data_IF_673788649919
#
_entry.id   IF_673788649919
#
_cell.length_a   1.000
_cell.length_b   1.000
_cell.length_c   1.000
_cell.angle_alpha   90.00
_cell.angle_beta   90.00
_cell.angle_gamma   90.00
#
_symmetry.space_group_name_H-M   'P 1'
#
loop_
_entity.id
_entity.type
_entity.pdbx_description
1 polymer ?
#
# COMPACT_ATOMS: atom_id res chain seq x y z
N UNK A 1 -22.55 -0.12 12.17
CA UNK A 1 -21.79 -1.64 11.55
C UNK A 1 -20.11 -1.18 11.33
N UNK A 2 -19.20 -1.48 11.76
CA UNK A 2 -17.81 -1.36 10.93
C UNK A 2 -17.89 -1.37 9.81
N UNK A 3 -16.55 -1.11 8.97
CA UNK A 3 -16.22 -1.43 7.41
C UNK A 3 -17.43 -1.49 6.53
N UNK A 4 -18.73 -1.15 7.19
CA UNK A 4 -19.95 -0.46 5.78
C UNK A 4 -19.72 -0.53 4.43
N UNK A 5 -18.68 0.25 4.77
CA UNK A 5 -18.36 1.49 2.96
C UNK A 5 -17.32 0.75 2.36
N UNK A 6 -16.87 -0.66 3.38
CA UNK A 6 -15.45 -1.13 2.40
C UNK A 6 -16.19 -2.28 1.10
N UNK A 7 -15.42 -2.07 -0.24
CA UNK A 7 -16.01 -2.96 -1.09
C UNK A 7 -14.57 -3.47 -1.29
N UNK A 8 -14.75 -4.89 -1.50
CA UNK A 8 -13.63 -5.49 -2.18
C UNK A 8 -12.96 -5.59 -3.27
N UNK A 9 -11.53 -5.18 -4.13
CA UNK A 9 -11.64 -4.87 -5.11
C UNK A 9 -10.24 -5.89 -5.42
N UNK A 10 -9.94 -6.53 -6.43
CA UNK A 10 -8.84 -7.16 -7.07
C UNK A 10 -7.84 -6.67 -7.27
N UNK A 11 -6.95 -6.60 -6.98
CA UNK A 11 -5.26 -5.99 -7.45
C UNK A 11 -4.92 -6.88 -8.07
N UNK A 12 -4.23 -6.27 -9.29
CA UNK A 12 -3.48 -7.07 -10.19
C UNK A 12 -1.94 -6.02 -10.65
N UNK A 13 -1.21 -7.15 -11.62
CA UNK A 13 0.03 -6.26 -12.04
C UNK A 13 -0.51 -5.20 -12.85
N UNK A 14 -0.04 -4.04 -12.24
CA UNK A 14 -0.15 -2.31 -13.27
C UNK A 14 -0.91 -1.55 -12.24
N UNK A 15 -1.96 -2.24 -11.80
CA UNK A 15 -2.18 -1.29 -10.28
C UNK A 15 -1.64 -0.84 -9.70
N UNK A 16 -1.89 1.09 -9.59
CA UNK A 16 -1.11 1.80 -8.26
C UNK A 16 -2.10 1.52 -6.61
N UNK A 17 -0.92 0.96 -6.02
CA UNK A 17 -1.76 0.70 -4.46
C UNK A 17 -0.53 1.31 -3.55
N UNK A 18 -1.41 1.81 -2.33
CA UNK A 18 -0.19 2.35 -0.73
C UNK A 18 -0.33 1.29 -0.40
N UNK A 19 0.80 1.09 0.52
CA UNK A 19 1.44 0.37 1.55
C UNK A 19 1.26 0.82 2.97
N UNK A 20 1.11 0.28 3.75
CA UNK A 20 0.96 0.42 5.29
C UNK A 20 2.24 0.94 5.92
N UNK A 21 2.68 2.35 6.38
CA UNK A 21 3.37 3.14 6.25
C UNK A 21 4.61 2.32 7.29
N UNK A 22 3.95 1.43 8.40
CA UNK A 22 4.23 0.65 9.44
C UNK A 22 5.30 -0.20 9.28
N UNK A 23 4.77 -1.11 7.91
CA UNK A 23 5.89 -2.08 7.04
C UNK A 23 7.25 -1.57 6.72
N UNK A 24 7.05 -0.15 6.33
CA UNK A 24 8.27 0.32 5.63
C UNK A 24 9.12 0.75 7.33
N UNK A 25 8.62 2.08 7.64
CA UNK A 25 9.44 2.25 9.16
C UNK A 25 8.28 2.43 10.19
N UNK A 26 8.32 1.29 10.89
CA UNK A 26 7.31 1.12 12.17
C UNK A 26 7.39 2.35 13.23
N UNK A 27 8.98 2.92 13.28
CA UNK A 27 9.65 3.88 14.22
C UNK A 27 8.67 5.22 14.29
N UNK A 28 8.84 5.79 12.39
CA UNK A 28 8.45 7.07 12.07
C UNK A 28 6.47 7.07 12.22
N UNK A 29 5.99 5.81 11.71
CA UNK A 29 4.69 5.75 11.67
C UNK A 29 4.21 5.31 13.33
N UNK A 30 4.91 5.44 13.87
CA UNK A 30 3.67 5.37 15.61
C UNK A 30 3.55 6.39 16.10
N UNK A 31 3.84 7.86 15.75
CA UNK A 31 3.41 8.90 15.88
C UNK A 31 1.76 9.19 15.51
N UNK A 32 0.97 9.49 16.98
CA UNK A 32 -0.63 9.83 16.56
C UNK A 32 -0.94 11.11 15.10
N UNK A 33 0.00 11.56 14.58
CA UNK A 33 0.02 11.83 13.31
C UNK A 33 0.83 11.98 12.11
N UNK A 34 1.41 10.64 11.99
CA UNK A 34 2.39 9.89 10.94
C UNK A 34 0.81 9.40 9.92
N UNK A 35 1.14 9.74 8.55
CA UNK A 35 0.67 9.09 7.43
C UNK A 35 0.77 7.20 7.90
N UNK A 36 -0.76 6.90 7.65
CA UNK A 36 -1.04 5.40 7.77
C UNK A 36 -0.17 4.73 6.53
N UNK A 37 -0.15 5.13 5.23
CA UNK A 37 0.22 4.70 4.62
C UNK A 37 0.87 5.29 3.50
N UNK A 38 2.18 4.74 2.30
CA UNK A 38 2.93 5.57 1.91
C UNK A 38 3.16 4.83 0.68
N UNK A 39 3.43 5.54 -0.27
CA UNK A 39 3.64 5.80 -1.87
C UNK A 39 2.58 6.13 -2.72
N UNK A 40 2.78 6.24 -3.59
CA UNK A 40 1.78 4.71 -4.72
C UNK A 40 3.34 4.09 -5.33
N UNK A 41 2.65 2.51 -5.11
CA UNK A 41 3.59 2.08 -5.77
C UNK A 41 2.67 1.61 -6.86
N UNK A 42 3.34 0.82 -8.00
CA UNK A 42 3.05 -0.15 -8.69
C UNK A 42 3.42 -1.53 -9.15
N UNK A 43 2.16 -1.97 -8.54
CA UNK A 43 2.24 -3.73 -8.56
C UNK A 43 3.00 -4.32 -9.52
N UNK A 44 4.09 -5.12 -9.67
CA UNK A 44 4.76 -5.68 -11.07
C UNK A 44 4.46 -6.97 -11.18
N UNK A 45 3.76 -7.55 -10.20
CA UNK A 45 3.67 -9.13 -10.36
C UNK A 45 2.61 -9.72 -9.06
N UNK A 46 2.01 -10.16 -8.90
CA UNK A 46 1.20 -10.93 -8.39
C UNK A 46 1.40 -12.05 -7.97
N UNK A 47 1.99 -12.44 -6.65
CA UNK A 47 3.06 -14.31 -6.35
C UNK A 47 1.87 -14.87 -5.92
N UNK A 48 0.91 -14.48 -4.85
CA UNK A 48 -0.48 -15.05 -4.55
C UNK A 48 -1.05 -14.02 -3.79
N UNK A 49 -2.72 -14.11 -3.86
CA UNK A 49 -4.02 -13.07 -3.45
C UNK A 49 -3.29 -12.95 -1.97
N UNK A 50 -3.28 -11.02 -1.85
CA UNK A 50 -2.62 -10.83 -0.70
C UNK A 50 -1.39 -10.42 -0.98
N UNK A 51 -0.50 -11.01 -1.90
CA UNK A 51 1.14 -11.19 -1.51
C UNK A 51 1.19 -9.92 -2.87
N UNK A 52 2.11 -9.21 -3.11
CA UNK A 52 2.15 -9.06 -4.20
C UNK A 52 3.79 -8.14 -4.44
N UNK A 53 4.60 -8.34 -5.65
CA UNK A 53 5.76 -7.53 -6.01
C UNK A 53 5.33 -6.22 -6.19
N UNK A 54 5.87 -5.11 -5.43
CA UNK A 54 5.69 -3.58 -5.69
C UNK A 54 7.31 -3.41 -6.21
N UNK A 55 6.98 -2.30 -7.13
CA UNK A 55 7.73 -1.46 -7.33
C UNK A 55 7.59 0.10 -7.33
N UNK A 56 8.66 1.21 -6.86
CA UNK A 56 8.65 2.28 -6.44
C UNK A 56 7.90 3.15 -7.93
N UNK A 57 6.93 3.76 -7.81
CA UNK A 57 6.95 4.11 -9.01
C UNK A 57 7.84 5.74 -8.68
N UNK A 58 9.62 5.48 -9.43
CA UNK A 58 10.12 7.25 -9.30
C UNK A 58 9.15 8.00 -9.62
N UNK A 59 8.74 8.89 -8.29
CA UNK A 59 8.14 10.22 -7.50
C UNK A 59 9.85 10.88 -7.58
N UNK A 60 10.29 11.42 -8.95
CA UNK A 60 11.25 12.36 -8.52
C UNK A 60 10.42 14.00 -8.56
N UNK A 61 10.57 14.11 -7.73
CA UNK A 61 10.84 16.11 -7.29
C UNK A 61 11.03 16.16 -8.84
#
# INVERSE_FOLDING_TARGET
>A
LYNRKVRPRQVGSGDLVLRKAEISDPTQARSKLAPNWEGPYKVIDVVRDGTYMLATTGYRE
#
